data_IF_380827863507
#
_entry.id   IF_380827863507
#
_cell.length_a   1.000
_cell.length_b   1.000
_cell.length_c   1.000
_cell.angle_alpha   90.00
_cell.angle_beta   90.00
_cell.angle_gamma   90.00
#
_symmetry.space_group_name_H-M   'P 1'
#
loop_
_entity.id
_entity.type
_entity.pdbx_description
1 polymer ?
#
# COMPACT_ATOMS: atom_id res chain seq x y z
N UNK A 1 71.85 21.20 -6.19
CA UNK A 1 71.97 19.90 -7.16
C UNK A 1 71.12 19.18 -7.31
N UNK A 2 70.76 18.98 -8.65
CA UNK A 2 69.58 17.69 -9.28
C UNK A 2 67.94 18.59 -9.95
N UNK A 3 68.14 18.89 -10.60
CA UNK A 3 67.20 18.88 -11.77
C UNK A 3 66.16 18.33 -11.96
N UNK A 4 65.20 18.37 -11.63
CA UNK A 4 63.88 17.53 -12.59
C UNK A 4 63.22 18.52 -13.56
N UNK A 5 62.76 17.64 -14.78
CA UNK A 5 62.15 18.18 -15.64
C UNK A 5 60.58 17.56 -15.57
N UNK A 6 59.66 18.34 -15.64
CA UNK A 6 58.19 17.84 -15.82
C UNK A 6 57.99 17.26 -17.12
N UNK A 7 56.65 16.85 -17.50
CA UNK A 7 56.36 15.92 -18.52
C UNK A 7 55.23 17.23 -19.36
N UNK A 8 55.10 16.86 -20.29
CA UNK A 8 54.50 18.43 -21.49
C UNK A 8 53.24 17.77 -21.16
N UNK A 9 52.06 18.90 -21.80
CA UNK A 9 50.35 18.74 -21.71
C UNK A 9 50.29 18.54 -23.62
N UNK A 10 49.35 17.67 -23.80
CA UNK A 10 49.20 16.95 -24.44
C UNK A 10 47.31 17.77 -24.56
N UNK A 11 47.76 18.81 -26.06
CA UNK A 11 46.20 19.21 -26.06
C UNK A 11 45.79 18.46 -27.07
N UNK A 12 44.70 17.47 -26.98
CA UNK A 12 44.07 16.77 -28.19
C UNK A 12 42.74 17.75 -28.38
N UNK A 13 42.70 17.86 -29.34
CA UNK A 13 41.69 18.92 -30.31
C UNK A 13 40.37 17.87 -30.93
N UNK A 14 39.98 18.13 -30.02
CA UNK A 14 38.38 17.03 -30.26
C UNK A 14 37.39 17.89 -31.52
N UNK A 15 37.25 17.50 -32.64
CA UNK A 15 36.76 18.27 -33.58
C UNK A 15 35.40 17.95 -33.35
N UNK A 16 34.40 19.03 -33.31
CA UNK A 16 33.21 18.75 -33.29
C UNK A 16 32.39 18.67 -34.44
N UNK A 17 31.59 18.12 -35.56
CA UNK A 17 31.31 18.07 -36.61
C UNK A 17 29.82 18.66 -35.95
N UNK A 18 28.59 19.58 -36.33
CA UNK A 18 27.84 19.82 -36.10
C UNK A 18 26.62 19.20 -37.50
N UNK A 19 26.23 18.23 -37.15
CA UNK A 19 24.81 17.78 -38.34
C UNK A 19 23.92 18.41 -38.07
N UNK A 20 23.31 19.37 -38.97
CA UNK A 20 21.98 20.30 -39.18
C UNK A 20 21.32 18.58 -39.96
N UNK A 21 20.02 18.37 -38.42
CA UNK A 21 19.33 17.46 -39.62
C UNK A 21 17.69 18.18 -39.34
N UNK A 22 17.34 18.79 -40.60
CA UNK A 22 16.19 19.33 -40.55
C UNK A 22 15.12 18.70 -40.91
N UNK A 23 13.83 18.49 -39.79
CA UNK A 23 12.98 17.66 -39.62
C UNK A 23 11.74 18.33 -40.60
N UNK A 24 10.89 17.96 -41.36
CA UNK A 24 9.87 18.23 -41.97
C UNK A 24 8.88 18.20 -41.79
N UNK A 25 7.77 18.89 -40.77
CA UNK A 25 6.51 18.79 -40.25
C UNK A 25 5.71 18.49 -41.70
N UNK A 26 5.29 17.29 -42.00
CA UNK A 26 4.30 16.97 -42.87
C UNK A 26 3.41 17.00 -41.86
N UNK A 27 2.10 18.05 -42.19
CA UNK A 27 0.59 18.00 -41.34
C UNK A 27 -0.31 17.86 -42.55
N UNK A 28 -0.88 16.49 -42.39
CA UNK A 28 -2.19 15.65 -43.46
C UNK A 28 -3.35 16.05 -42.63
N UNK A 29 -4.04 17.29 -43.10
CA UNK A 29 -5.35 17.40 -42.88
C UNK A 29 -6.09 16.67 -44.00
N UNK A 30 -6.80 15.63 -43.07
CA UNK A 30 -7.98 14.88 -43.95
C UNK A 30 -9.33 15.29 -43.39
N UNK A 31 -10.07 16.04 -43.86
CA UNK A 31 -11.53 16.24 -43.50
C UNK A 31 -12.38 15.44 -44.59
N UNK A 32 -12.89 14.27 -44.34
CA UNK A 32 -14.31 13.35 -44.89
C UNK A 32 -15.86 13.75 -43.94
N UNK A 33 -16.41 14.51 -44.63
CA UNK A 33 -17.98 14.70 -43.92
C UNK A 33 -18.47 12.88 -44.43
N UNK A 34 -19.89 12.99 -43.73
CA UNK A 34 -20.65 12.04 -43.80
C UNK A 34 -20.80 10.67 -43.51
N UNK A 35 -21.86 10.70 -42.24
CA UNK A 35 -23.28 10.88 -42.51
C UNK A 35 -24.47 9.57 -42.64
N UNK A 36 -24.78 9.13 -41.77
CA UNK A 36 -26.28 8.86 -41.47
C UNK A 36 -26.18 8.24 -40.01
N UNK A 37 -27.59 8.66 -39.46
CA UNK A 37 -28.24 8.37 -38.92
C UNK A 37 -29.28 7.26 -38.91
N UNK A 38 -29.06 6.37 -37.44
CA UNK A 38 -30.05 5.22 -37.79
C UNK A 38 -30.27 5.51 -35.97
N UNK A 39 -31.85 4.96 -35.98
CA UNK A 39 -32.61 5.41 -35.16
C UNK A 39 -32.68 4.36 -34.04
N UNK A 40 -32.85 5.30 -32.74
CA UNK A 40 -33.13 4.42 -31.23
C UNK A 40 -34.13 3.95 -31.45
N UNK A 41 -34.51 2.13 -31.22
CA UNK A 41 -35.23 1.56 -31.02
C UNK A 41 -34.95 0.89 -29.14
N UNK A 42 -36.02 1.69 -28.39
CA UNK A 42 -36.27 0.95 -27.18
C UNK A 42 -37.42 -0.11 -27.48
N UNK A 43 -37.22 -1.23 -26.43
CA UNK A 43 -38.28 -2.03 -26.27
C UNK A 43 -39.09 -1.81 -24.69
N UNK A 44 -40.02 -1.46 -25.18
CA UNK A 44 -41.24 -1.11 -24.27
C UNK A 44 -41.24 -2.00 -23.30
N UNK A 45 -41.80 -2.16 -22.02
CA UNK A 45 -42.52 -2.86 -20.90
C UNK A 45 -43.67 -3.46 -20.99
N UNK A 46 -43.76 -5.01 -21.15
CA UNK A 46 -45.08 -5.29 -20.57
C UNK A 46 -45.15 -5.98 -19.16
N UNK A 47 -46.31 -5.46 -18.64
CA UNK A 47 -46.72 -6.26 -17.50
C UNK A 47 -47.32 -6.75 -18.39
N UNK A 48 -47.71 -8.02 -17.31
CA UNK A 48 -48.55 -9.69 -17.21
C UNK A 48 -48.92 -9.59 -15.92
N UNK A 49 -50.10 -8.93 -15.81
CA UNK A 49 -50.74 -9.62 -14.30
C UNK A 49 -51.51 -10.85 -14.61
N UNK A 50 -51.92 -12.08 -13.06
CA UNK A 50 -52.33 -13.38 -13.17
C UNK A 50 -52.30 -13.62 -11.72
N UNK A 51 -52.60 -13.32 -10.71
CA UNK A 51 -53.91 -14.30 -10.12
C UNK A 51 -53.95 -14.91 -9.56
N UNK A 52 -54.20 -15.21 -8.18
CA UNK A 52 -54.67 -15.93 -7.02
C UNK A 52 -55.54 -17.28 -7.77
N UNK A 53 -54.65 -18.78 -7.18
CA UNK A 53 -55.56 -19.54 -6.62
C UNK A 53 -55.11 -20.14 -5.61
N UNK A 54 -56.07 -19.89 -4.61
CA UNK A 54 -56.28 -20.60 -3.22
C UNK A 54 -57.60 -21.76 -3.29
N UNK A 55 -56.85 -22.57 -2.67
CA UNK A 55 -57.70 -23.92 -2.84
C UNK A 55 -57.01 -24.48 -1.04
N UNK A 56 -58.04 -25.06 -0.34
CA UNK A 56 -57.86 -25.70 1.10
C UNK A 56 -57.69 -27.06 1.10
N UNK A 57 -57.44 -27.85 1.75
CA UNK A 57 -58.00 -29.46 1.67
C UNK A 57 -56.58 -30.03 3.28
N UNK A 58 -57.22 -29.69 4.62
CA UNK A 58 -57.62 -30.80 5.35
C UNK A 58 -56.94 -31.93 5.75
N UNK A 59 -56.42 -31.66 7.16
CA UNK A 59 -56.35 -32.90 8.19
C UNK A 59 -56.71 -34.37 7.82
N UNK A 60 -55.46 -34.94 8.44
CA UNK A 60 -55.35 -36.46 8.52
C UNK A 60 -54.56 -37.00 9.57
N UNK A 61 -55.06 -37.69 11.03
CA UNK A 61 -54.28 -37.58 12.09
C UNK A 61 -53.94 -39.19 12.14
N UNK A 62 -53.10 -39.55 12.63
CA UNK A 62 -52.58 -40.08 13.92
C UNK A 62 -51.64 -41.43 13.28
N UNK A 63 -50.56 -41.87 13.65
CA UNK A 63 -49.35 -42.62 13.97
C UNK A 63 -48.14 -42.18 15.04
N UNK A 64 -48.47 -42.32 16.30
CA UNK A 64 -47.80 -43.08 17.92
C UNK A 64 -47.21 -44.41 17.50
N UNK A 65 -46.08 -44.11 17.85
CA UNK A 65 -44.86 -45.29 18.44
C UNK A 65 -43.37 -45.07 17.97
N UNK A 66 -42.33 -44.67 18.34
CA UNK A 66 -42.24 -45.14 19.96
C UNK A 66 -40.54 -45.41 19.83
N UNK A 67 -39.78 -44.64 20.86
CA UNK A 67 -38.36 -44.98 21.30
C UNK A 67 -37.51 -45.08 20.50
N UNK A 68 -35.93 -44.21 20.36
CA UNK A 68 -34.81 -44.58 19.75
C UNK A 68 -34.05 -43.56 20.36
N UNK A 69 -34.12 -43.19 21.08
CA UNK A 69 -32.68 -42.59 22.11
C UNK A 69 -31.71 -43.13 21.68
N UNK A 70 -30.59 -42.59 20.37
CA UNK A 70 -29.81 -42.45 20.84
C UNK A 70 -28.42 -41.46 20.24
N UNK A 71 -28.20 -40.85 21.16
CA UNK A 71 -27.56 -39.46 21.05
C UNK A 71 -26.25 -39.86 20.88
N UNK A 72 -26.12 -39.64 19.56
CA UNK A 72 -24.70 -39.57 18.75
C UNK A 72 -23.61 -39.04 19.91
N UNK A 73 -23.35 -39.41 20.94
CA UNK A 73 -21.82 -38.86 21.81
C UNK A 73 -20.67 -38.65 20.89
N UNK A 74 -20.64 -38.37 19.66
CA UNK A 74 -19.06 -38.28 18.44
C UNK A 74 -18.64 -36.77 18.84
N UNK A 75 -18.58 -36.31 19.97
CA UNK A 75 -18.03 -34.51 20.20
C UNK A 75 -16.80 -34.46 21.08
N UNK A 76 -16.39 -35.37 21.57
CA UNK A 76 -15.29 -35.11 22.74
C UNK A 76 -14.20 -35.89 22.96
N UNK A 77 -13.64 -36.59 21.77
CA UNK A 77 -12.60 -37.56 21.52
C UNK A 77 -11.21 -36.47 21.33
N UNK A 78 -11.39 -35.53 20.62
CA UNK A 78 -10.54 -34.54 19.72
C UNK A 78 -9.61 -33.63 21.15
N UNK A 79 -9.86 -33.96 22.07
CA UNK A 79 -9.32 -33.51 23.46
C UNK A 79 -8.26 -34.24 24.06
N UNK A 80 -7.87 -35.11 23.98
CA UNK A 80 -6.76 -36.44 23.90
C UNK A 80 -5.37 -35.80 23.43
N UNK A 81 -4.64 -34.90 24.24
CA UNK A 81 -3.18 -34.86 23.54
C UNK A 81 -2.40 -35.68 23.63
N UNK A 82 -1.17 -35.65 22.19
CA UNK A 82 -0.55 -36.46 22.15
C UNK A 82 0.98 -36.61 23.21
N UNK A 83 0.63 -37.40 24.02
CA UNK A 83 1.71 -37.31 25.26
C UNK A 83 3.15 -37.99 24.46
N UNK A 84 4.55 -37.42 24.94
CA UNK A 84 5.70 -38.02 23.77
C UNK A 84 6.69 -37.99 25.06
N UNK A 85 7.49 -38.83 25.02
CA UNK A 85 8.75 -38.66 25.92
C UNK A 85 9.67 -37.50 25.57
N UNK A 86 10.10 -37.15 26.46
CA UNK A 86 11.59 -36.62 25.70
C UNK A 86 12.12 -36.84 24.47
N UNK A 87 12.71 -38.12 24.79
CA UNK A 87 13.53 -39.14 23.57
C UNK A 87 12.39 -38.88 22.42
N UNK A 88 11.34 -38.99 22.10
CA UNK A 88 10.51 -39.25 21.28
C UNK A 88 10.50 -37.57 20.47
N UNK A 89 10.36 -36.66 21.11
CA UNK A 89 10.28 -35.43 20.70
C UNK A 89 11.56 -34.75 20.35
N UNK A 90 12.69 -35.36 20.83
CA UNK A 90 13.90 -35.52 19.57
C UNK A 90 14.07 -35.98 18.73
N UNK A 91 13.68 -37.33 18.62
CA UNK A 91 12.96 -38.30 17.51
C UNK A 91 12.82 -37.57 16.75
N UNK A 92 11.66 -37.06 16.84
CA UNK A 92 11.06 -36.13 15.52
C UNK A 92 11.15 -34.90 15.48
N UNK A 93 12.18 -34.54 16.06
CA UNK A 93 12.41 -32.93 15.52
C UNK A 93 11.26 -32.05 16.00
N UNK A 94 10.96 -32.21 17.27
CA UNK A 94 9.62 -31.20 17.79
C UNK A 94 10.28 -30.17 18.27
N UNK A 95 10.21 -29.39 17.84
CA UNK A 95 11.21 -27.57 18.76
C UNK A 95 9.53 -26.63 18.83
N UNK A 96 9.87 -26.54 20.29
CA UNK A 96 8.65 -25.45 20.77
C UNK A 96 9.12 -24.03 21.13
N UNK A 97 8.06 -23.11 20.52
CA UNK A 97 8.59 -21.49 21.22
C UNK A 97 7.10 -21.12 21.86
N UNK A 98 7.24 -19.84 22.35
CA UNK A 98 6.13 -19.76 23.07
C UNK A 98 5.44 -18.63 22.29
N UNK A 99 4.15 -18.57 22.37
CA UNK A 99 3.18 -17.71 21.21
C UNK A 99 3.41 -16.12 21.84
N UNK A 100 4.22 -15.25 20.99
CA UNK A 100 4.10 -14.06 20.62
C UNK A 100 2.56 -13.50 20.99
N UNK A 101 3.15 -11.98 22.27
CA UNK A 101 1.78 -11.30 22.25
C UNK A 101 1.94 -9.94 20.99
N UNK A 102 0.26 -10.17 20.21
CA UNK A 102 0.30 -8.92 19.19
C UNK A 102 -0.61 -8.31 19.44
N UNK A 103 -0.83 -7.07 19.17
CA UNK A 103 -1.90 -6.29 18.56
C UNK A 103 -2.59 -6.50 17.49
N UNK A 104 -3.64 -7.14 16.61
CA UNK A 104 -3.87 -7.21 15.58
C UNK A 104 -4.81 -5.82 15.45
N UNK A 105 -5.17 -5.46 14.58
CA UNK A 105 -6.08 -4.49 14.08
C UNK A 105 -6.84 -4.88 12.97
N UNK A 106 -7.69 -5.26 12.08
CA UNK A 106 -8.52 -5.58 11.26
C UNK A 106 -7.99 -4.50 10.11
N UNK A 107 -8.00 -5.17 8.99
CA UNK A 107 -7.02 -3.97 7.72
C UNK A 107 -7.78 -4.16 6.74
N UNK A 108 -8.19 -2.76 5.99
CA UNK A 108 -8.92 -2.27 4.81
C UNK A 108 -7.78 -2.32 3.93
N UNK A 109 -8.06 -2.98 2.98
CA UNK A 109 -7.14 -2.84 1.53
C UNK A 109 -7.27 -1.92 0.69
N UNK A 110 -6.18 -1.23 0.23
CA UNK A 110 -6.14 -0.15 -0.99
C UNK A 110 -4.76 -0.65 -1.77
N UNK A 111 -5.15 0.45 -3.03
CA UNK A 111 -3.87 0.08 -4.12
C UNK A 111 -3.05 0.95 -4.11
N UNK A 112 -2.41 1.01 -4.05
CA UNK A 112 -1.01 1.75 -4.13
C UNK A 112 -0.40 2.16 -5.36
N UNK A 113 0.27 2.89 -5.62
CA UNK A 113 1.41 3.58 -6.94
C UNK A 113 2.83 4.42 -6.23
N UNK A 114 3.74 3.66 -6.90
CA UNK A 114 5.17 4.06 -6.85
C UNK A 114 5.12 5.16 -7.86
N UNK A 115 5.41 6.63 -7.36
CA UNK A 115 5.33 7.52 -8.31
C UNK A 115 6.87 7.88 -9.25
N UNK A 116 7.18 8.73 -10.11
CA UNK A 116 8.18 8.72 -10.45
C UNK A 116 9.05 10.06 -9.80
N UNK A 117 10.20 9.88 -9.84
CA UNK A 117 10.76 10.63 -8.73
C UNK A 117 11.17 12.14 -10.06
N UNK A 118 11.29 11.74 -10.99
CA UNK A 118 11.23 12.85 -12.06
C UNK A 118 10.45 13.96 -12.30
N UNK A 119 8.99 13.80 -12.09
CA UNK A 119 8.00 14.51 -11.65
C UNK A 119 8.31 15.26 -10.76
N UNK A 120 8.91 14.77 -9.43
CA UNK A 120 8.70 15.28 -8.42
C UNK A 120 10.39 16.56 -8.71
N UNK A 121 11.13 15.72 -8.89
CA UNK A 121 12.30 16.69 -9.26
C UNK A 121 12.31 17.91 -10.30
N UNK A 122 11.64 17.39 -11.09
CA UNK A 122 11.21 19.03 -12.03
C UNK A 122 10.58 20.05 -11.23
N UNK A 123 9.12 19.24 -10.64
CA UNK A 123 8.42 20.45 -9.75
C UNK A 123 9.13 21.05 -8.96
N UNK A 124 10.41 21.02 -7.93
CA UNK A 124 10.97 21.30 -6.86
C UNK A 124 11.90 22.28 -7.90
N UNK A 125 12.63 22.05 -9.03
CA UNK A 125 13.39 22.43 -9.96
C UNK A 125 12.85 24.15 -10.53
N UNK A 126 11.51 23.72 -11.17
CA UNK A 126 10.28 25.09 -11.32
C UNK A 126 10.26 25.61 -10.19
N UNK A 127 9.88 25.61 -9.21
CA UNK A 127 9.61 26.56 -7.74
C UNK A 127 11.06 26.90 -7.70
N UNK A 128 12.13 26.49 -7.18
CA UNK A 128 13.54 27.48 -7.11
C UNK A 128 14.08 28.32 -8.16
N UNK A 129 13.31 27.96 -9.60
CA UNK A 129 13.70 28.38 -10.77
C UNK A 129 12.80 29.95 -10.50
N UNK A 130 10.98 29.91 -10.15
CA UNK A 130 10.14 30.81 -9.88
C UNK A 130 10.78 31.65 -8.87
N UNK A 131 11.19 31.32 -7.60
CA UNK A 131 11.41 31.86 -6.57
C UNK A 131 12.68 32.87 -6.72
N UNK A 132 14.11 32.06 -7.69
CA UNK A 132 15.12 33.39 -8.06
C UNK A 132 14.65 34.49 -8.52
N UNK A 133 14.23 33.83 -9.66
CA UNK A 133 12.83 34.85 -10.69
C UNK A 133 12.57 36.51 -10.27
N UNK A 134 11.69 35.51 -9.23
CA UNK A 134 10.85 36.79 -8.19
C UNK A 134 11.78 37.67 -7.30
N UNK A 135 13.00 36.59 -6.43
CA UNK A 135 13.96 37.46 -5.91
C UNK A 135 14.68 38.57 -6.61
N UNK A 136 14.93 38.35 -7.66
CA UNK A 136 15.81 39.32 -8.82
C UNK A 136 15.34 40.60 -9.11
N UNK A 137 13.73 40.00 -9.67
CA UNK A 137 12.98 41.09 -10.37
C UNK A 137 12.58 42.21 -9.64
N UNK A 138 12.41 41.67 -8.15
CA UNK A 138 11.93 42.29 -6.52
C UNK A 138 13.09 43.25 -6.07
N UNK A 139 14.43 42.45 -6.12
CA UNK A 139 15.83 43.74 -6.13
C UNK A 139 15.89 44.13 -7.28
N UNK A 140 15.86 44.10 -8.60
CA UNK A 140 15.64 45.13 -9.65
C UNK A 140 14.89 46.13 -9.39
N UNK A 141 13.11 45.70 -8.87
CA UNK A 141 12.36 47.15 -8.83
C UNK A 141 12.98 47.70 -7.35
N UNK A 142 13.26 47.73 -6.72
CA UNK A 142 13.57 48.05 -5.41
C UNK A 142 15.30 49.16 -5.71
N UNK A 143 16.33 48.52 -6.29
CA UNK A 143 17.14 49.42 -6.77
C UNK A 143 16.66 50.56 -8.13
N UNK A 144 15.65 50.29 -8.90
CA UNK A 144 14.99 51.35 -9.80
C UNK A 144 14.02 51.96 -9.00
N UNK A 145 13.23 52.20 -7.97
CA UNK A 145 12.84 52.85 -7.04
C UNK A 145 14.21 54.03 -6.12
N UNK A 146 14.57 52.92 -5.47
CA UNK A 146 15.89 53.91 -5.19
C UNK A 146 16.41 54.89 -6.21
N UNK A 147 17.18 54.61 -7.27
CA UNK A 147 17.62 55.49 -8.33
C UNK A 147 16.49 56.49 -8.78
N UNK A 148 15.24 56.48 -9.04
CA UNK A 148 14.45 57.12 -8.90
C UNK A 148 13.78 58.00 -8.20
N UNK A 149 13.92 57.97 -7.19
CA UNK A 149 13.50 58.94 -5.73
C UNK A 149 15.34 60.19 -5.40
N UNK A 150 16.60 59.41 -5.95
CA UNK A 150 17.47 60.04 -6.16
C UNK A 150 17.87 61.31 -7.25
N UNK A 151 17.52 62.05 -7.42
CA UNK A 151 17.31 63.05 -8.39
C UNK A 151 17.22 62.59 -10.00
N UNK A 152 15.91 61.56 -10.15
CA UNK A 152 15.85 61.04 -11.70
C UNK A 152 16.58 60.50 -12.15
N UNK A 153 17.69 59.73 -11.33
CA UNK A 153 18.87 59.17 -11.88
C UNK A 153 18.03 58.15 -13.10
N UNK A 154 17.21 57.46 -13.39
CA UNK A 154 16.25 56.77 -13.77
C UNK A 154 15.13 57.61 -14.71
N UNK A 155 14.25 57.30 -16.06
CA UNK A 155 13.61 57.43 -15.93
C UNK A 155 11.83 56.84 -15.39
N UNK A 156 11.25 57.75 -15.33
CA UNK A 156 9.53 56.61 -14.70
C UNK A 156 9.28 55.93 -15.41
N UNK A 157 9.27 55.16 -16.47
CA UNK A 157 8.80 54.35 -17.49
C UNK A 157 9.81 53.04 -17.21
N UNK A 158 11.34 53.27 -16.86
CA UNK A 158 12.14 52.64 -16.39
C UNK A 158 11.95 51.37 -15.02
N UNK A 159 11.08 52.57 -14.07
CA UNK A 159 10.77 52.03 -12.73
C UNK A 159 9.60 51.55 -12.88
N UNK A 160 8.57 51.45 -13.30
CA UNK A 160 7.28 50.88 -13.92
C UNK A 160 7.55 49.62 -14.34
N UNK A 161 8.49 50.00 -15.51
CA UNK A 161 8.60 48.52 -16.09
C UNK A 161 9.07 47.54 -15.15
N UNK A 162 10.75 47.77 -14.09
CA UNK A 162 10.70 46.83 -13.59
C UNK A 162 9.27 46.36 -12.25
N UNK A 163 8.51 47.47 -11.72
CA UNK A 163 7.58 47.31 -10.92
C UNK A 163 6.82 46.38 -11.31
N UNK A 164 6.33 46.45 -13.38
CA UNK A 164 5.44 45.34 -14.00
C UNK A 164 6.21 44.31 -13.64
N UNK A 165 7.25 43.68 -14.01
CA UNK A 165 8.32 42.86 -13.99
C UNK A 165 8.30 41.70 -12.64
N UNK A 166 8.54 42.19 -11.65
CA UNK A 166 8.61 41.66 -10.19
C UNK A 166 7.02 41.86 -10.17
N UNK A 167 6.09 42.43 -9.84
CA UNK A 167 4.61 41.72 -10.55
C UNK A 167 4.20 40.67 -10.80
N UNK A 168 4.74 40.34 -12.30
CA UNK A 168 4.37 39.21 -13.22
C UNK A 168 5.29 38.45 -12.59
N UNK A 169 6.61 38.15 -12.23
CA UNK A 169 7.13 36.97 -11.19
C UNK A 169 6.85 36.66 -10.07
N UNK A 170 6.16 37.42 -8.96
CA UNK A 170 6.22 37.15 -8.07
C UNK A 170 4.09 36.66 -8.07
N UNK A 171 3.31 36.71 -9.22
CA UNK A 171 2.46 36.15 -9.74
C UNK A 171 2.90 34.68 -9.97
N UNK A 172 3.82 34.24 -10.97
CA UNK A 172 4.49 33.23 -11.30
C UNK A 172 4.82 32.37 -10.39
N UNK A 173 5.21 32.71 -9.29
CA UNK A 173 6.01 32.31 -8.15
C UNK A 173 5.21 31.55 -7.20
N UNK A 174 4.31 32.67 -7.16
CA UNK A 174 2.56 31.92 -6.19
C UNK A 174 1.74 30.75 -6.85
N UNK A 175 1.49 31.35 -8.31
CA UNK A 175 0.87 29.65 -9.03
C UNK A 175 1.55 28.88 -8.98
N UNK A 176 3.02 28.34 -9.06
CA UNK A 176 4.00 27.34 -9.28
C UNK A 176 3.62 26.78 -7.35
N UNK A 177 3.86 28.02 -6.45
CA UNK A 177 3.91 27.17 -5.32
C UNK A 177 2.38 26.71 -4.97
N UNK A 178 1.41 27.09 -5.65
CA UNK A 178 -0.10 26.80 -5.52
C UNK A 178 -0.64 25.40 -6.28
N UNK A 179 0.26 25.12 -7.47
CA UNK A 179 0.36 24.03 -8.27
C UNK A 179 1.29 22.76 -7.44
N UNK A 180 2.00 23.26 -6.52
CA UNK A 180 3.03 22.13 -5.87
C UNK A 180 2.21 21.52 -5.04
N UNK A 181 1.68 22.93 -4.31
CA UNK A 181 0.79 22.64 -3.29
C UNK A 181 -0.07 21.37 -3.09
N UNK A 182 -0.76 21.75 -4.37
CA UNK A 182 -2.28 20.85 -4.86
C UNK A 182 -1.47 19.82 -5.44
N UNK A 183 -0.12 19.90 -6.03
CA UNK A 183 -0.40 18.20 -5.85
C UNK A 183 0.20 17.26 -5.52
N UNK A 184 1.23 17.67 -4.30
CA UNK A 184 1.30 16.84 -3.03
C UNK A 184 0.90 16.62 -2.24
N UNK A 185 -0.75 17.26 -2.06
CA UNK A 185 -2.07 16.93 -0.83
C UNK A 185 -1.80 17.66 -0.16
N UNK A 186 -2.46 17.85 0.41
CA UNK A 186 -2.96 18.76 2.07
C UNK A 186 -1.91 18.03 3.31
N UNK A 187 -1.26 19.01 3.88
CA UNK A 187 -0.11 19.29 4.93
C UNK A 187 0.41 17.76 4.57
N UNK A 188 1.95 17.92 3.81
CA UNK A 188 2.72 17.23 3.70
C UNK A 188 3.26 17.34 4.66
N UNK A 189 4.30 15.90 5.38
CA UNK A 189 5.00 16.06 6.45
C UNK A 189 6.29 17.18 6.24
N UNK A 190 6.22 17.64 5.35
CA UNK A 190 7.55 18.88 5.31
C UNK A 190 6.75 20.67 5.42
N UNK A 191 7.54 21.43 5.58
CA UNK A 191 7.28 22.86 5.16
C UNK A 191 7.86 23.68 4.13
N UNK A 192 9.11 23.27 3.67
CA UNK A 192 9.46 23.37 2.42
C UNK A 192 10.27 23.02 1.46
N UNK A 193 10.33 22.84 0.05
CA UNK A 193 11.25 22.65 -0.54
C UNK A 193 12.47 22.20 -0.47
N UNK A 194 13.07 22.93 0.79
CA UNK A 194 14.86 22.88 1.23
C UNK A 194 15.00 21.52 2.09
N UNK A 195 13.84 21.29 2.37
CA UNK A 195 13.39 19.87 3.49
C UNK A 195 14.01 18.80 3.25
N UNK A 196 14.76 18.15 4.07
CA UNK A 196 15.46 17.19 3.42
C UNK A 196 15.12 15.59 2.67
N UNK A 197 13.88 15.50 3.07
CA UNK A 197 12.64 14.83 2.76
C UNK A 197 12.39 14.57 1.42
N UNK A 198 11.86 16.47 0.90
CA UNK A 198 12.05 16.85 -0.64
C UNK A 198 13.01 17.02 -1.29
N UNK A 199 14.30 16.72 -0.98
CA UNK A 199 15.40 17.08 -1.33
C UNK A 199 15.70 15.27 -1.73
N UNK A 200 15.37 14.48 -0.65
CA UNK A 200 15.36 12.66 -0.95
C UNK A 200 14.79 12.27 -2.27
N UNK A 201 13.45 12.58 -2.31
CA UNK A 201 12.34 12.67 -2.93
C UNK A 201 12.91 13.07 -4.71
N UNK A 202 13.34 13.88 -4.89
CA UNK A 202 13.74 14.95 -5.72
C UNK A 202 15.04 14.08 -6.36
N UNK A 203 15.76 13.21 -5.66
CA UNK A 203 17.09 12.77 -5.90
C UNK A 203 16.53 10.93 -6.16
N UNK A 204 15.40 10.56 -5.83
CA UNK A 204 15.42 9.29 -5.48
C UNK A 204 15.47 8.50 -4.65
N UNK A 205 16.32 9.31 -3.26
CA UNK A 205 16.74 8.26 -2.01
C UNK A 205 15.53 7.70 -1.39
N UNK A 206 14.01 8.20 -1.47
CA UNK A 206 13.47 7.88 -1.00
C UNK A 206 12.04 7.70 -1.77
N UNK A 207 10.86 7.03 -1.85
CA UNK A 207 10.07 6.88 -2.67
C UNK A 207 8.82 7.89 -2.34
N UNK A 208 7.89 8.08 -3.21
CA UNK A 208 6.60 8.62 -2.86
C UNK A 208 5.29 7.76 -3.09
N UNK A 209 4.58 7.51 -2.62
CA UNK A 209 3.29 6.35 -2.78
C UNK A 209 2.45 7.03 -2.90
N UNK A 210 1.47 6.83 -3.99
CA UNK A 210 -0.22 6.99 -3.82
C UNK A 210 -1.06 5.96 -3.25
N UNK A 211 -1.42 6.05 -2.45
CA UNK A 211 -2.39 4.77 -2.13
C UNK A 211 -4.16 5.60 -1.87
N UNK A 212 -4.30 4.70 -2.97
CA UNK A 212 -5.93 5.16 -2.66
C UNK A 212 -6.44 3.83 -2.30
N UNK A 213 -7.98 3.75 -1.22
CA UNK A 213 -8.77 3.29 -0.79
C UNK A 213 -10.21 3.21 -1.50
N UNK A 214 -10.70 2.51 -2.49
CA UNK A 214 -12.07 2.32 -2.34
C UNK A 214 -13.11 3.08 -1.49
N UNK A 215 -14.39 3.63 -1.98
CA UNK A 215 -15.17 4.46 -1.08
C UNK A 215 -15.88 3.56 0.05
N UNK A 216 -15.85 3.75 1.02
CA UNK A 216 -16.48 3.18 2.10
C UNK A 216 -15.62 1.89 2.69
N UNK A 217 -14.64 1.94 2.31
CA UNK A 217 -13.34 1.27 2.82
C UNK A 217 -12.73 1.61 4.10
N UNK A 218 -12.72 2.96 4.19
CA UNK A 218 -11.78 3.43 5.15
C UNK A 218 -11.98 4.67 4.91
N UNK A 219 -12.10 4.93 6.89
CA UNK A 219 -12.79 6.47 7.62
C UNK A 219 -11.61 7.08 7.91
N UNK A 220 -11.25 8.23 8.10
CA UNK A 220 -10.23 8.75 8.68
C UNK A 220 -8.52 8.74 7.76
N UNK A 221 -7.57 9.27 8.41
CA UNK A 221 -6.08 8.88 8.10
C UNK A 221 -5.37 8.08 8.59
N UNK A 222 -5.21 6.75 8.68
CA UNK A 222 -3.98 6.31 9.19
C UNK A 222 -3.13 6.23 9.21
N UNK A 223 -2.63 5.89 10.86
CA UNK A 223 -0.97 6.43 10.94
C UNK A 223 0.16 5.78 9.99
N UNK A 224 -0.13 4.65 9.69
CA UNK A 224 0.70 3.78 8.50
C UNK A 224 -0.23 3.24 7.77
N UNK A 225 1.02 2.42 6.55
CA UNK A 225 0.51 1.26 5.57
C UNK A 225 1.14 -0.02 5.86
N UNK A 226 0.56 -0.61 5.40
CA UNK A 226 1.63 -2.15 5.06
C UNK A 226 1.17 -2.40 3.61
N UNK A 227 2.44 -2.36 3.26
CA UNK A 227 2.59 -2.65 1.34
C UNK A 227 3.29 -3.55 1.10
N UNK A 228 2.86 -4.40 -0.20
CA UNK A 228 3.81 -5.68 -1.10
C UNK A 228 2.98 -5.62 -2.35
N UNK A 229 4.20 -6.47 -3.48
CA UNK A 229 3.36 -6.59 -4.64
C UNK A 229 2.11 -7.07 -4.71
N UNK A 230 1.63 -6.82 -6.18
CA UNK A 230 0.37 -7.43 -6.33
C UNK A 230 0.39 -8.67 -6.23
N UNK A 231 -0.42 -9.66 -5.46
CA UNK A 231 -0.82 -11.09 -5.54
C UNK A 231 0.19 -11.20 -4.48
N UNK A 232 0.86 -10.79 -3.90
CA UNK A 232 1.93 -11.11 -2.24
C UNK A 232 0.64 -11.14 -1.15
N UNK A 233 0.49 -11.83 -0.61
CA UNK A 233 -0.48 -12.55 0.95
C UNK A 233 0.09 -11.74 2.15
N UNK A 234 -0.89 -10.80 2.78
CA UNK A 234 -0.04 -10.45 4.22
C UNK A 234 0.57 -11.26 4.65
N UNK A 235 0.77 -12.74 4.76
CA UNK A 235 1.31 -13.61 5.20
C UNK A 235 3.17 -13.34 4.85
N UNK A 236 3.38 -12.97 4.11
CA UNK A 236 4.28 -12.36 3.31
C UNK A 236 4.66 -10.87 3.69
N UNK A 237 6.74 -10.97 3.85
CA UNK A 237 6.97 -10.06 3.80
C UNK A 237 6.27 -8.52 3.45
N UNK A 238 5.92 -7.68 3.59
CA UNK A 238 5.37 -6.26 3.80
C UNK A 238 6.42 -5.27 3.94
N UNK A 239 6.41 -4.02 3.45
CA UNK A 239 7.20 -2.96 3.70
C UNK A 239 6.28 -1.71 4.41
N UNK A 240 6.24 -0.91 5.41
CA UNK A 240 5.80 -0.15 6.42
C UNK A 240 6.22 0.73 5.84
N UNK A 241 4.76 1.42 5.98
CA UNK A 241 4.94 3.06 4.72
C UNK A 241 3.89 4.09 6.00
N UNK A 242 5.59 5.19 6.30
CA UNK A 242 5.00 6.18 7.01
C UNK A 242 5.86 7.37 6.79
N UNK A 243 5.80 8.28 6.78
CA UNK A 243 4.34 9.49 6.98
C UNK A 243 3.24 9.14 6.39
N UNK A 244 1.68 9.38 6.89
CA UNK A 244 0.73 9.18 5.75
C UNK A 244 0.42 10.91 5.59
N UNK A 245 -0.51 11.14 4.75
CA UNK A 245 -0.86 12.15 4.51
C UNK A 245 -2.43 12.08 3.29
N UNK A 246 -2.85 13.09 3.63
CA UNK A 246 -4.44 13.11 2.53
C UNK A 246 -3.78 13.78 0.85
N UNK A 247 -3.84 12.86 0.21
CA UNK A 247 -3.71 13.21 -1.50
C UNK A 247 -4.87 13.86 -2.28
N UNK A 248 -4.70 14.36 -3.34
CA UNK A 248 -5.49 14.53 -4.05
C UNK A 248 -6.70 13.30 -4.91
N UNK A 249 -7.69 13.36 -5.07
CA UNK A 249 -8.29 11.90 -5.78
C UNK A 249 -7.55 11.78 -6.69
N UNK A 250 -8.09 10.00 -6.66
CA UNK A 250 -7.42 9.45 -8.34
C UNK A 250 -8.51 9.42 -9.29
N UNK A 251 -8.00 10.00 -10.13
CA UNK A 251 -8.99 10.12 -11.39
C UNK A 251 -9.36 8.62 -11.58
N UNK A 252 -8.81 7.68 -11.69
CA UNK A 252 -9.44 6.39 -12.24
C UNK A 252 -9.62 5.53 -10.94
N UNK A 253 -9.61 5.70 -9.89
CA UNK A 253 -10.72 4.50 -8.41
C UNK A 253 -11.09 5.58 -7.74
N UNK A 254 -12.63 5.32 -8.06
CA UNK A 254 -13.29 6.31 -6.99
C UNK A 254 -13.03 6.10 -5.23
N UNK A 255 -12.42 6.72 -4.24
CA UNK A 255 -11.66 6.43 -3.36
C UNK A 255 -11.22 7.66 -2.64
N UNK A 256 -10.77 7.39 -1.46
CA UNK A 256 -9.83 8.19 -0.21
C UNK A 256 -8.49 8.15 -1.00
N UNK A 257 -7.74 9.16 -1.12
CA UNK A 257 -6.34 9.45 -2.01
C UNK A 257 -5.37 9.38 -0.59
N UNK A 258 -4.46 8.77 -0.46
CA UNK A 258 -3.13 9.15 0.70
C UNK A 258 -2.06 8.95 0.03
N UNK A 259 -1.15 9.99 0.43
CA UNK A 259 0.63 9.76 0.14
C UNK A 259 1.33 9.26 1.36
N UNK A 260 2.52 8.45 0.97
CA UNK A 260 3.23 7.93 2.07
C UNK A 260 4.46 7.89 1.49
N UNK A 261 5.59 7.54 2.14
CA UNK A 261 6.82 7.33 1.99
C UNK A 261 7.72 5.96 1.95
N UNK A 262 8.09 5.66 0.99
CA UNK A 262 9.32 4.63 1.03
C UNK A 262 10.68 5.12 0.78
N UNK A 263 11.69 3.66 1.97
CA UNK A 263 12.52 4.01 1.13
C UNK A 263 13.01 3.63 -0.39
N UNK A 264 14.44 4.07 -0.81
CA UNK A 264 14.52 3.54 -2.25
C UNK A 264 15.12 2.08 -2.64
N UNK A 265 14.49 1.89 -3.60
CA UNK A 265 14.77 0.20 -4.13
C UNK A 265 13.38 -0.67 -3.34
N UNK A 266 13.36 -0.25 -2.44
CA UNK A 266 11.75 -1.14 -2.23
C UNK A 266 10.93 -2.26 -3.38
N UNK A 267 10.62 -1.10 -4.12
CA UNK A 267 9.87 -1.50 -5.61
C UNK A 267 10.53 -0.46 -6.66
N UNK A 268 9.46 -0.71 -7.92
CA UNK A 268 10.05 -0.36 -8.87
C UNK A 268 9.15 1.10 -9.26
N UNK A 269 9.63 2.11 -10.16
CA UNK A 269 8.87 3.07 -10.37
C UNK A 269 7.86 2.91 -11.16
N UNK A 270 6.60 3.32 -10.79
CA UNK A 270 5.37 3.04 -11.71
C UNK A 270 4.96 1.82 -11.21
N UNK A 271 5.65 0.62 -10.12
CA UNK A 271 5.18 -0.27 -9.60
C UNK A 271 3.88 -0.17 -8.77
N UNK A 272 3.01 -0.96 -8.91
CA UNK A 272 1.46 -1.20 -8.54
C UNK A 272 1.59 -2.05 -7.27
N UNK A 273 0.97 -1.79 -5.99
CA UNK A 273 0.92 -1.96 -4.72
C UNK A 273 -0.02 -2.16 -4.56
N UNK A 274 -0.38 -3.87 -3.62
CA UNK A 274 -1.51 -4.20 -2.71
C UNK A 274 -1.04 -3.39 -1.28
N UNK A 275 -1.98 -2.55 -0.90
CA UNK A 275 -1.49 -1.93 0.55
C UNK A 275 -2.71 -2.70 1.40
N UNK A 276 -2.55 -2.37 2.78
CA UNK A 276 -3.14 -2.69 3.62
C UNK A 276 -3.41 -1.40 5.07
N UNK A 277 -4.40 -0.94 5.73
CA UNK A 277 -4.54 0.07 6.49
C UNK A 277 -5.26 -0.52 7.34
N UNK A 278 -4.46 -0.55 8.91
CA UNK A 278 -5.54 -0.63 10.28
C UNK A 278 -6.74 -0.01 10.42
N UNK A 279 -7.34 -0.56 10.74
CA UNK A 279 -8.95 0.41 10.82
C UNK A 279 -8.83 -0.38 12.30
N UNK A 280 -10.56 0.13 13.00
CA UNK A 280 -10.56 0.24 14.34
C UNK A 280 -10.13 -0.25 15.34
N UNK A 281 -10.35 -0.43 16.46
CA UNK A 281 -9.19 -0.40 17.51
C UNK A 281 -8.65 -2.01 17.61
N UNK A 282 -7.06 -2.15 17.89
CA UNK A 282 -6.08 -3.42 18.52
C UNK A 282 -7.50 -4.17 19.06
N UNK A 283 -7.22 -5.44 18.93
CA UNK A 283 -7.11 -6.68 19.59
C UNK A 283 -6.31 -7.27 20.12
N UNK A 284 -6.00 -7.56 21.62
CA UNK A 284 -4.43 -8.05 21.65
C UNK A 284 -4.59 -9.65 21.83
N UNK A 285 -3.78 -10.33 21.44
CA UNK A 285 -4.12 -11.71 21.16
C UNK A 285 -2.69 -12.59 21.03
N UNK A 286 -2.34 -13.92 19.97
CA UNK A 286 -1.27 -14.53 19.94
C UNK A 286 -0.96 -14.58 18.55
N UNK A 287 0.34 -14.46 18.19
CA UNK A 287 0.67 -14.87 16.94
C UNK A 287 0.95 -16.14 16.67
N UNK A 288 0.19 -17.34 16.33
CA UNK A 288 0.59 -18.37 15.73
C UNK A 288 1.38 -18.41 14.16
N UNK A 289 2.91 -18.75 14.45
CA UNK A 289 3.37 -18.92 13.10
C UNK A 289 2.77 -19.80 11.95
N UNK A 290 3.58 -19.36 10.80
CA UNK A 290 3.04 -20.19 9.47
C UNK A 290 3.74 -21.85 9.93
N UNK A 291 4.64 -21.38 10.20
CA UNK A 291 5.54 -22.98 10.30
C UNK A 291 4.98 -23.79 11.07
N UNK A 292 3.90 -23.25 12.07
CA UNK A 292 3.06 -24.16 12.78
C UNK A 292 2.22 -24.87 12.64
N UNK A 293 1.92 -24.29 11.33
CA UNK A 293 0.00 -24.50 10.97
C UNK A 293 0.30 -26.35 9.80
N UNK A 294 -1.03 -27.16 10.57
CA UNK A 294 -1.30 -27.99 9.68
C UNK A 294 -2.14 -28.12 8.85
N UNK A 295 -2.48 -28.58 7.94
CA UNK A 295 -3.72 -29.04 7.24
C UNK A 295 -4.37 -30.34 7.62
N UNK A 296 -5.34 -30.44 8.33
CA UNK A 296 -6.42 -31.71 7.88
C UNK A 296 -7.85 -31.47 8.17
N UNK A 297 -8.19 -31.87 7.32
CA UNK A 297 -9.64 -32.15 7.03
C UNK A 297 -10.33 -30.69 6.78
N UNK A 298 -9.39 -29.87 5.85
CA UNK A 298 -9.61 -28.91 5.40
C UNK A 298 -9.79 -28.11 6.49
N UNK A 299 -8.92 -27.90 7.52
CA UNK A 299 -8.96 -26.84 8.63
C UNK A 299 -7.74 -26.73 9.32
N UNK A 300 -7.31 -25.64 9.96
CA UNK A 300 -5.97 -25.21 10.05
C UNK A 300 -5.90 -26.06 11.35
N UNK A 301 -4.44 -26.41 11.75
CA UNK A 301 -4.31 -26.34 13.27
C UNK A 301 -2.84 -26.66 13.64
N UNK A 302 -2.53 -26.20 14.91
CA UNK A 302 -1.47 -26.27 15.43
C UNK A 302 -1.36 -27.00 16.61
N UNK A 303 -0.22 -27.28 17.34
CA UNK A 303 0.36 -27.89 18.71
C UNK A 303 0.55 -27.36 19.08
N UNK A 304 -0.23 -27.68 20.72
CA UNK A 304 0.36 -26.12 21.87
C UNK A 304 0.63 -27.69 22.69
N UNK A 305 1.72 -27.50 23.33
CA UNK A 305 2.19 -28.10 24.66
C UNK A 305 1.54 -27.67 26.05
N UNK A 306 0.42 -28.57 26.36
CA UNK A 306 -0.18 -27.65 27.70
C UNK A 306 0.68 -28.17 29.20
N UNK A 307 1.58 -29.12 28.74
CA UNK A 307 2.13 -29.68 29.94
C UNK A 307 3.36 -30.83 29.56
N UNK A 308 4.31 -30.37 30.17
CA UNK A 308 5.40 -30.63 29.17
C UNK A 308 5.28 -31.98 28.97
N UNK A 309 6.16 -32.55 27.43
CA UNK A 309 5.60 -33.65 26.86
C UNK A 309 4.22 -34.33 26.04
N UNK A 310 3.04 -33.37 26.24
CA UNK A 310 2.00 -33.81 26.14
C UNK A 310 1.44 -31.90 25.21
N UNK A 311 1.20 -32.68 24.41
CA UNK A 311 1.34 -31.62 22.72
C UNK A 311 -0.79 -31.76 22.71
N UNK A 312 -1.26 -30.53 22.61
CA UNK A 312 -2.69 -30.64 22.07
C UNK A 312 -3.27 -30.15 20.87
N UNK A 313 -3.67 -31.11 19.90
CA UNK A 313 -4.12 -29.96 18.64
C UNK A 313 -4.89 -28.89 18.59
N UNK A 314 -4.83 -27.84 18.45
CA UNK A 314 -5.95 -27.15 18.36
C UNK A 314 -6.25 -26.11 16.84
N UNK A 315 -7.59 -26.13 16.71
CA UNK A 315 -7.85 -25.37 15.54
C UNK A 315 -7.29 -23.69 15.59
N UNK A 316 -6.81 -23.42 14.21
CA UNK A 316 -6.49 -22.07 14.43
C UNK A 316 -7.10 -21.35 12.93
N UNK A 317 -7.70 -20.31 13.40
CA UNK A 317 -8.45 -19.46 12.23
C UNK A 317 -7.67 -18.49 11.48
N UNK A 318 -7.82 -19.00 10.42
CA UNK A 318 -6.92 -18.86 9.46
C UNK A 318 -7.46 -17.36 8.64
N UNK A 319 -8.49 -16.60 9.27
CA UNK A 319 -9.36 -15.13 8.65
C UNK A 319 -8.48 -14.18 9.04
N UNK A 320 -7.11 -14.52 9.86
CA UNK A 320 -6.99 -12.81 10.49
C UNK A 320 -4.74 -13.26 9.90
N UNK A 321 -4.89 -12.90 8.98
CA UNK A 321 -3.65 -13.00 8.35
C UNK A 321 -2.32 -11.90 9.12
N UNK A 322 -1.61 -12.29 9.49
CA UNK A 322 -0.08 -11.33 9.39
C UNK A 322 0.71 -11.04 8.87
N UNK A 323 2.25 -10.99 9.49
CA UNK A 323 3.12 -10.76 9.39
C UNK A 323 3.38 -12.27 9.74
N UNK A 324 4.15 -12.72 9.00
CA UNK A 324 4.98 -14.82 9.33
C UNK A 324 3.82 -15.17 9.81
N UNK A 325 2.31 -15.38 10.03
CA UNK A 325 1.80 -16.00 10.52
C UNK A 325 0.05 -15.62 10.91
N UNK A 326 -0.45 -16.37 11.66
CA UNK A 326 -2.11 -16.04 11.72
C UNK A 326 -2.27 -15.07 13.57
N UNK A 327 -3.34 -14.48 13.86
CA UNK A 327 -3.57 -13.81 14.54
C UNK A 327 -4.73 -14.63 15.27
N UNK A 328 -4.68 -15.17 16.51
CA UNK A 328 -6.16 -15.78 17.15
C UNK A 328 -6.12 -14.99 18.70
N UNK A 329 -7.31 -15.49 19.63
CA UNK A 329 -7.57 -14.84 20.75
C UNK A 329 -7.88 -16.16 21.47
N UNK A 330 -8.16 -17.06 20.93
CA UNK A 330 -9.27 -17.89 22.12
C UNK A 330 -8.35 -18.78 22.00
N UNK A 331 -7.72 -19.94 21.05
CA UNK A 331 -7.40 -21.60 21.48
C UNK A 331 -5.88 -20.94 21.79
N UNK A 332 -5.33 -20.36 21.12
CA UNK A 332 -4.05 -20.55 22.12
C UNK A 332 -3.51 -18.64 22.84
N UNK A 333 -2.94 -18.91 23.66
CA UNK A 333 -2.51 -17.37 24.69
C UNK A 333 -1.25 -16.96 24.23
N UNK A 334 -1.12 -15.64 24.68
CA UNK A 334 0.10 -14.80 24.70
C UNK A 334 1.12 -16.55 25.51
N UNK A 335 2.32 -16.77 25.34
CA UNK A 335 2.97 -17.77 26.01
C UNK A 335 2.76 -19.42 26.29
N UNK A 336 1.85 -19.57 25.47
CA UNK A 336 2.02 -20.73 25.15
C UNK A 336 2.61 -21.29 24.39
N UNK A 337 3.44 -22.12 24.67
CA UNK A 337 4.32 -23.32 23.89
C UNK A 337 3.73 -24.16 22.12
N UNK A 338 3.95 -23.68 21.52
CA UNK A 338 3.82 -24.12 19.84
C UNK A 338 4.62 -24.75 19.39
N UNK A 339 4.44 -25.90 18.95
CA UNK A 339 5.37 -26.53 18.25
C UNK A 339 5.40 -26.21 16.88
N UNK A 340 6.96 -25.52 16.27
CA UNK A 340 7.45 -24.60 14.99
C UNK A 340 7.57 -26.01 14.39
N UNK A 341 8.31 -26.80 14.09
CA UNK A 341 8.74 -28.03 13.46
C UNK A 341 7.78 -29.62 13.79
N UNK A 342 7.92 -30.01 12.54
CA UNK A 342 7.14 -31.30 13.09
C UNK A 342 5.56 -31.57 13.05
N UNK A 343 4.98 -30.58 12.68
CA UNK A 343 3.69 -30.40 12.93
C UNK A 343 2.58 -31.76 11.91
N UNK A 344 3.47 -31.90 10.71
CA UNK A 344 2.88 -33.09 9.95
C UNK A 344 2.93 -34.45 10.64
N UNK A 345 4.16 -34.61 11.31
CA UNK A 345 4.67 -35.71 12.00
C UNK A 345 4.13 -36.26 12.93
N UNK A 346 3.97 -34.84 14.04
CA UNK A 346 2.80 -35.16 15.14
C UNK A 346 1.39 -35.60 14.97
N UNK A 347 0.71 -34.96 13.62
CA UNK A 347 -0.77 -35.22 13.03
C UNK A 347 -0.46 -36.63 12.14
N UNK A 348 0.53 -37.49 12.12
CA UNK A 348 0.80 -37.99 11.39
C UNK A 348 0.50 -39.72 12.43
N UNK A 349 1.26 -39.40 13.34
CA UNK A 349 1.27 -40.07 14.71
C UNK A 349 0.22 -40.04 15.25
N UNK A 350 -0.23 -38.90 15.19
CA UNK A 350 -1.67 -38.66 16.18
C UNK A 350 -3.07 -40.11 15.16
N UNK A 351 -2.83 -39.48 13.74
CA UNK A 351 -3.87 -40.30 12.95
C UNK A 351 -3.40 -41.61 12.97
N UNK A 352 -2.07 -42.06 13.05
CA UNK A 352 -2.26 -43.47 12.77
C UNK A 352 -1.69 -44.65 14.29
N UNK A 353 -2.22 -43.87 15.21
CA UNK A 353 -2.36 -44.32 16.28
C UNK A 353 -3.49 -44.79 16.65
N UNK A 354 -4.72 -44.60 15.85
CA UNK A 354 -6.05 -44.93 15.43
C UNK A 354 -6.36 -45.88 14.99
N UNK A 355 -5.12 -46.26 14.00
CA UNK A 355 -5.45 -47.54 13.45
C UNK A 355 -4.50 -48.59 13.95
N UNK A 356 -4.85 -49.28 15.13
CA UNK A 356 -4.38 -50.15 15.76
C UNK A 356 -5.51 -51.71 15.36
N UNK A 357 -5.50 -52.28 14.32
CA UNK A 357 -6.82 -53.18 14.43
C UNK A 357 -6.34 -54.62 15.38
N UNK A 358 -7.68 -55.12 15.82
CA UNK A 358 -7.87 -56.09 17.11
C UNK A 358 -7.30 -57.45 16.27
#
# INVERSE_FOLDING_TARGET
>A
MSHCPGPGNKVLAMKTTVVFGAVLVAVCLMLSACGKTAAVTEPKTAAADSKAGKEDGKAGEDGKADAGDKADEKGDKDKEGLTLTPEQLEKLGVTTEPAQAIDYHEESTGYGVVLEHQAIAQAVADLQTAQATAQFSKASQERARQLHGTQGAISADLEQTAEQKATVDAAALTLTTEKLSTTWGMKPPWKDIHDSRVQSLAHGDTQLVRVTFPLGTLQGTPAEFHGARVGSSRLDATSDMHPVWVAPADVNIPGRSFFTLLPAGAFAEGERLQVWAPVGQPTSGALVPMAAIVLNNSKYWCYVEKTPGTLVRVEVDTGRPTGGGYFVTEEVKPGDKIAITAASQLLAKETGSSEEPD
#
